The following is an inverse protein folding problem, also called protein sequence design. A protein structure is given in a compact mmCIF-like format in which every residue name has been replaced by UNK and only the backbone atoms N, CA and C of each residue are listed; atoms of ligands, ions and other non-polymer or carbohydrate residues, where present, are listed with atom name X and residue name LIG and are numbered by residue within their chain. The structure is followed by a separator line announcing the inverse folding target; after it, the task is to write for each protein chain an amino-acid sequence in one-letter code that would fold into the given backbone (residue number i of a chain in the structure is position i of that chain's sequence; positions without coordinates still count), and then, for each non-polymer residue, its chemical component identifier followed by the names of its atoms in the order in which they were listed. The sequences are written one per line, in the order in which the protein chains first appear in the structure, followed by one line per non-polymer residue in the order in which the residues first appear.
data_IF_824845031652
#
_entry.id   IF_824845031652
#
_cell.length_a   1.000
_cell.length_b   1.000
_cell.length_c   1.000
_cell.angle_alpha   90.00
_cell.angle_beta   90.00
_cell.angle_gamma   90.00
#
_symmetry.space_group_name_H-M   'P 1'
#
loop_
_entity.id
_entity.type
_entity.pdbx_description
1 polymer ?
#
# COMPACT_ATOMS: atom_id res chain seq x y z
N UNK A 1 5.36 11.10 -50.73
CA UNK A 1 6.23 10.45 -49.62
C UNK A 1 5.77 10.98 -48.17
N UNK A 2 5.40 9.87 -47.36
CA UNK A 2 4.95 10.46 -46.05
C UNK A 2 5.94 9.78 -45.22
N UNK A 3 6.73 10.21 -44.58
CA UNK A 3 7.40 8.67 -43.56
C UNK A 3 6.57 8.74 -42.43
N UNK A 4 6.77 8.25 -41.75
CA UNK A 4 6.07 7.39 -40.07
C UNK A 4 6.34 8.38 -38.97
N UNK A 5 5.22 8.50 -37.99
CA UNK A 5 6.22 9.36 -36.94
C UNK A 5 5.66 7.72 -36.04
N UNK A 6 6.54 6.78 -35.37
CA UNK A 6 6.21 5.62 -34.53
C UNK A 6 6.36 6.26 -32.80
N UNK A 7 5.42 6.62 -32.37
CA UNK A 7 5.08 6.85 -31.08
C UNK A 7 5.54 5.84 -30.27
N UNK A 8 6.32 5.71 -29.51
CA UNK A 8 6.84 4.34 -28.74
C UNK A 8 6.48 4.92 -27.35
N UNK A 9 5.13 4.76 -26.89
CA UNK A 9 5.24 4.70 -25.70
C UNK A 9 5.55 4.01 -24.69
N UNK A 10 6.56 3.96 -24.24
CA UNK A 10 6.98 3.12 -23.05
C UNK A 10 6.32 3.45 -22.06
N UNK A 11 5.17 2.65 -22.01
CA UNK A 11 4.56 2.32 -20.50
C UNK A 11 5.77 1.98 -19.91
N UNK A 12 5.93 2.21 -18.50
CA UNK A 12 7.00 1.72 -17.66
C UNK A 12 6.20 1.15 -16.48
N UNK A 13 5.99 -0.04 -16.57
CA UNK A 13 4.91 -1.12 -16.11
C UNK A 13 5.96 -1.03 -14.93
N UNK A 14 5.55 -0.07 -13.43
CA UNK A 14 6.36 -0.61 -12.42
C UNK A 14 6.35 -1.95 -11.61
N UNK A 15 6.74 -2.72 -11.71
CA UNK A 15 7.16 -4.30 -11.29
C UNK A 15 7.16 -3.94 -9.81
N UNK A 16 5.97 -3.84 -8.84
CA UNK A 16 5.99 -3.45 -7.95
C UNK A 16 6.11 -5.09 -7.22
N UNK A 17 7.62 -4.82 -6.68
CA UNK A 17 8.29 -6.13 -5.83
C UNK A 17 7.76 -6.60 -4.77
N UNK A 18 6.21 -7.15 -4.64
CA UNK A 18 5.72 -7.68 -3.69
C UNK A 18 7.22 -8.44 -2.61
N UNK A 19 7.48 -8.19 -1.98
CA UNK A 19 8.74 -8.95 -1.41
C UNK A 19 8.15 -10.40 -1.01
N UNK A 20 8.63 -11.31 -2.23
CA UNK A 20 8.62 -12.74 -1.59
C UNK A 20 9.10 -13.52 -0.66
N UNK A 21 8.18 -13.52 0.44
CA UNK A 21 8.06 -14.10 1.94
C UNK A 21 7.06 -15.30 1.85
N UNK A 22 6.90 -16.15 1.29
CA UNK A 22 6.25 -16.83 0.48
C UNK A 22 5.69 -17.93 1.62
N UNK A 23 6.99 -18.50 2.75
CA UNK A 23 6.46 -19.09 4.13
C UNK A 23 6.58 -18.55 5.69
N UNK A 24 6.23 -17.12 5.62
CA UNK A 24 6.45 -16.23 6.40
C UNK A 24 5.62 -15.81 6.97
N UNK A 25 4.76 -16.55 7.72
CA UNK A 25 3.08 -16.43 8.57
C UNK A 25 2.63 -14.85 8.51
N UNK A 26 4.12 -13.77 8.87
CA UNK A 26 3.69 -12.40 8.81
C UNK A 26 3.54 -11.65 7.74
N UNK A 27 4.08 -11.86 6.66
CA UNK A 27 4.03 -11.40 5.21
C UNK A 27 2.69 -11.42 4.23
N UNK A 28 2.72 -10.43 4.13
CA UNK A 28 1.20 -10.03 3.11
C UNK A 28 1.12 -11.06 1.69
N UNK A 29 2.43 -11.84 1.26
CA UNK A 29 2.42 -12.14 0.25
C UNK A 29 2.07 -14.09 0.65
N UNK A 30 2.33 -14.34 1.58
CA UNK A 30 2.03 -15.41 2.23
C UNK A 30 0.60 -16.05 2.06
N UNK A 31 0.02 -16.68 1.10
CA UNK A 31 -1.58 -17.12 1.51
C UNK A 31 -2.21 -17.72 2.37
N UNK A 32 -1.11 -18.48 3.31
CA UNK A 32 -1.32 -19.34 4.31
C UNK A 32 -0.81 -18.39 6.09
N UNK A 33 -0.51 -17.26 5.10
CA UNK A 33 -0.07 -16.55 6.53
C UNK A 33 -1.26 -15.25 6.48
N UNK A 34 -0.32 -14.28 6.71
CA UNK A 34 -0.81 -12.82 7.04
C UNK A 34 -1.91 -12.18 5.30
N UNK A 35 -1.15 -12.53 4.63
CA UNK A 35 -1.96 -12.55 3.19
C UNK A 35 -3.39 -13.55 3.02
N UNK A 36 -3.60 -14.50 3.96
CA UNK A 36 -4.78 -15.35 3.78
C UNK A 36 -6.04 -14.80 3.41
N UNK A 37 -6.95 -15.51 2.50
CA UNK A 37 -8.19 -14.87 2.39
C UNK A 37 -9.30 -15.16 4.22
N UNK A 38 -8.70 -16.04 4.42
CA UNK A 38 -9.26 -17.02 5.42
C UNK A 38 -8.71 -16.73 7.19
N UNK A 39 -8.05 -15.68 7.42
CA UNK A 39 -7.50 -15.03 8.10
C UNK A 39 -8.72 -14.15 8.67
N UNK A 40 -9.13 -14.66 10.20
CA UNK A 40 -9.99 -14.06 10.33
C UNK A 40 -10.38 -12.26 10.60
N UNK A 41 -8.69 -11.93 11.08
CA UNK A 41 -8.39 -10.59 11.04
C UNK A 41 -7.69 -10.23 9.73
N UNK A 42 -7.90 -10.92 8.99
CA UNK A 42 -7.08 -10.69 7.96
C UNK A 42 -7.09 -9.37 6.76
N UNK A 43 -5.97 -8.57 6.19
CA UNK A 43 -6.15 -7.78 5.19
C UNK A 43 -7.06 -8.14 3.91
N UNK A 44 -6.03 -9.17 3.53
CA UNK A 44 -7.15 -10.06 2.36
C UNK A 44 -8.31 -10.36 2.35
N UNK A 45 -8.98 -10.80 3.91
CA UNK A 45 -10.32 -11.74 4.07
C UNK A 45 -11.34 -10.15 3.75
N UNK A 46 -12.17 -10.26 2.80
CA UNK A 46 -13.37 -9.63 2.68
C UNK A 46 -14.49 -9.66 3.79
N UNK A 47 -14.21 -9.90 4.67
CA UNK A 47 -15.62 -11.01 5.36
C UNK A 47 -15.01 -10.46 6.98
N UNK A 48 -13.13 -9.56 7.12
CA UNK A 48 -12.27 -8.99 8.10
C UNK A 48 -12.99 -8.25 8.32
N UNK A 49 -12.64 -7.49 9.88
CA UNK A 49 -12.84 -5.94 10.10
C UNK A 49 -11.29 -4.61 9.25
N UNK A 50 -10.56 -5.32 8.89
CA UNK A 50 -9.43 -4.62 8.40
C UNK A 50 -9.41 -5.58 6.38
N UNK A 51 -10.13 -6.23 6.01
CA UNK A 51 -10.33 -6.25 5.00
C UNK A 51 -11.62 -6.15 3.99
N UNK A 52 -12.70 -5.85 5.31
CA UNK A 52 -14.29 -6.12 3.99
C UNK A 52 -14.17 -4.11 3.88
N UNK A 53 -15.22 -4.51 2.37
CA UNK A 53 -15.42 -3.10 2.01
C UNK A 53 -16.61 -2.68 2.92
N UNK A 54 -16.95 -2.47 4.03
CA UNK A 54 -18.08 -1.96 4.32
C UNK A 54 -16.93 -1.22 5.88
N UNK A 55 -16.33 -2.13 6.31
CA UNK A 55 -15.31 -1.48 7.58
C UNK A 55 -15.25 -0.39 8.06
N UNK A 56 -15.19 0.35 8.69
CA UNK A 56 -14.85 1.89 8.75
C UNK A 56 -13.04 1.60 9.58
N UNK A 57 -12.64 0.03 9.48
CA UNK A 57 -11.47 -0.31 10.17
C UNK A 57 -10.43 -0.88 8.91
N UNK A 58 -11.23 -0.52 7.18
CA UNK A 58 -10.66 -1.53 6.20
C UNK A 58 -10.12 -0.50 5.28
N UNK A 59 -8.84 -1.00 4.82
CA UNK A 59 -7.87 -0.52 4.11
C UNK A 59 -8.55 -0.44 2.70
N UNK A 60 -9.72 -0.97 2.46
CA UNK A 60 -10.48 -1.10 0.89
C UNK A 60 -11.86 -0.46 1.22
N UNK A 61 -11.99 0.40 2.19
CA UNK A 61 -13.24 1.01 2.29
C UNK A 61 -12.98 2.42 2.45
N UNK A 62 -13.20 2.89 1.17
CA UNK A 62 -12.73 4.22 0.45
C UNK A 62 -13.65 5.89 1.48
N UNK A 63 -14.23 5.30 2.34
CA UNK A 63 -14.74 5.80 3.30
C UNK A 63 -14.19 5.74 4.72
N UNK A 64 -13.36 5.00 4.85
CA UNK A 64 -12.69 4.43 6.45
C UNK A 64 -11.94 5.67 6.85
N UNK A 65 -11.91 6.03 8.09
CA UNK A 65 -11.07 6.47 8.58
C UNK A 65 -10.18 6.04 9.51
N UNK A 66 -10.19 4.48 9.97
CA UNK A 66 -9.81 3.98 10.94
C UNK A 66 -8.84 2.58 10.26
N UNK A 67 -8.56 3.07 9.22
CA UNK A 67 -7.56 1.81 8.29
C UNK A 67 -6.25 1.86 8.96
N UNK A 68 -5.62 0.52 8.38
CA UNK A 68 -4.42 0.38 9.05
C UNK A 68 -3.22 1.08 9.12
N UNK A 69 -2.47 1.15 10.14
CA UNK A 69 -1.61 2.24 10.02
C UNK A 69 0.01 1.99 9.62
N UNK A 70 0.80 2.44 9.10
CA UNK A 70 2.40 2.08 8.11
C UNK A 70 3.34 2.78 9.23
N UNK A 71 3.74 1.54 9.00
CA UNK A 71 5.21 2.39 9.92
C UNK A 71 6.79 1.24 9.50
N UNK A 72 7.76 1.79 9.00
CA UNK A 72 8.89 1.47 8.37
C UNK A 72 9.66 0.81 10.29
N UNK A 73 10.88 0.23 9.36
CA UNK A 73 12.04 -0.60 10.44
C UNK A 73 11.76 0.60 11.43
N UNK A 74 12.38 1.49 11.23
CA UNK A 74 13.03 2.58 12.35
C UNK A 74 11.90 3.29 13.03
N UNK A 75 10.44 2.53 12.89
CA UNK A 75 9.36 2.99 13.73
C UNK A 75 8.87 4.12 13.04
N UNK A 76 8.81 5.18 12.15
CA UNK A 76 8.44 5.97 11.72
C UNK A 76 7.18 5.87 10.97
N UNK A 77 6.02 6.81 10.94
CA UNK A 77 5.28 6.54 10.51
C UNK A 77 5.28 6.96 8.99
N UNK A 78 4.68 6.25 8.27
CA UNK A 78 4.51 6.45 7.13
C UNK A 78 2.68 6.11 6.35
N UNK A 79 1.93 6.78 7.40
CA UNK A 79 0.44 7.24 6.50
C UNK A 79 -0.80 5.51 7.31
N UNK A 80 -1.44 5.85 6.63
CA UNK A 80 -2.85 4.75 6.76
C UNK A 80 -2.66 3.95 5.31
N UNK A 81 -2.97 2.93 5.33
CA UNK A 81 -2.83 2.05 4.15
C UNK A 81 -4.56 1.75 4.60
N UNK A 82 -5.08 2.81 3.03
CA UNK A 82 -5.98 2.93 2.49
C UNK A 82 -6.61 3.66 1.36
N UNK A 83 -7.41 3.52 0.60
CA UNK A 83 -8.03 3.63 -0.56
C UNK A 83 -8.73 4.69 -0.33
N UNK A 84 -9.42 5.53 0.70
CA UNK A 84 -10.33 6.61 1.05
C UNK A 84 -9.12 7.70 0.52
N UNK A 85 -9.49 8.73 -0.60
CA UNK A 85 -8.72 9.72 -1.19
C UNK A 85 -8.82 10.70 -0.83
N UNK A 86 -9.63 11.40 0.39
CA UNK A 86 -9.81 12.26 1.15
C UNK A 86 -9.38 12.30 2.85
N UNK A 87 -8.99 11.65 3.53
CA UNK A 87 -8.17 11.04 4.42
C UNK A 87 -6.92 11.97 4.12
N UNK A 88 -6.31 12.62 5.13
CA UNK A 88 -4.98 13.12 4.98
C UNK A 88 -3.72 12.20 5.46
N UNK A 89 -4.01 11.06 5.86
CA UNK A 89 -2.92 10.44 6.17
C UNK A 89 -3.03 8.86 5.23
N UNK A 90 -3.97 8.61 4.22
CA UNK A 90 -4.57 7.86 3.55
C UNK A 90 -3.13 7.71 2.73
N UNK A 91 -2.80 6.41 1.87
CA UNK A 91 -1.39 6.36 1.67
C UNK A 91 -2.61 6.43 -0.10
N UNK A 92 -3.64 6.51 -0.44
CA UNK A 92 -4.57 6.66 -1.51
C UNK A 92 -4.79 8.32 -1.97
N UNK A 93 -4.22 9.07 -0.92
CA UNK A 93 -4.62 10.32 -1.29
C UNK A 93 -3.22 11.25 -1.88
N UNK A 94 -3.34 11.68 -3.46
CA UNK A 94 -2.27 11.95 -3.95
C UNK A 94 -1.61 13.20 -3.41
N UNK A 95 -2.87 14.34 -2.92
CA UNK A 95 -2.22 15.38 -2.07
C UNK A 95 -1.95 15.81 -0.85
N UNK A 96 -2.03 14.07 -0.14
CA UNK A 96 -1.74 14.11 1.26
C UNK A 96 0.07 13.88 1.55
N UNK A 97 0.02 13.75 2.67
CA UNK A 97 1.95 13.88 3.17
C UNK A 97 2.15 12.36 2.89
N UNK A 98 1.21 11.64 3.10
CA UNK A 98 1.81 9.82 2.70
C UNK A 98 1.37 9.30 1.50
N UNK A 99 0.20 9.88 0.50
CA UNK A 99 -0.33 9.59 -0.79
C UNK A 99 0.65 10.27 -1.44
N UNK A 100 0.74 11.28 -1.84
CA UNK A 100 1.57 12.13 -2.69
C UNK A 100 2.86 11.68 -3.48
N UNK A 101 2.99 11.35 -4.50
CA UNK A 101 4.56 10.99 -4.87
C UNK A 101 5.04 12.23 -5.27
N UNK A 102 4.99 13.04 -4.41
CA UNK A 102 5.86 14.37 -4.24
C UNK A 102 6.52 14.33 -2.84
N UNK A 103 5.37 14.19 -1.80
CA UNK A 103 6.29 13.75 -0.70
C UNK A 103 7.28 12.24 -0.38
N UNK A 104 8.49 13.55 0.51
CA UNK A 104 9.53 12.52 0.90
C UNK A 104 9.19 11.15 1.46
N UNK A 105 8.41 11.57 2.64
CA UNK A 105 7.44 10.22 3.53
C UNK A 105 6.67 9.56 2.90
N UNK A 106 5.86 9.75 1.78
CA UNK A 106 5.40 9.08 1.26
C UNK A 106 5.83 7.71 0.10
N UNK A 107 4.98 6.70 0.40
CA UNK A 107 5.44 4.84 0.20
C UNK A 107 5.05 5.08 -1.42
N UNK A 108 4.40 5.98 -2.28
CA UNK A 108 4.02 6.05 -3.58
C UNK A 108 5.39 7.54 -4.19
N UNK A 109 6.21 7.45 -3.26
CA UNK A 109 7.39 8.58 -4.42
C UNK A 109 8.67 7.23 -4.33
N UNK A 110 8.98 7.27 -5.58
CA UNK A 110 10.10 6.51 -5.72
C UNK A 110 11.81 7.23 -5.19
N UNK A 111 11.73 8.87 -5.04
CA UNK A 111 12.74 9.48 -4.44
C UNK A 111 12.56 8.94 -3.08
N UNK A 112 11.81 9.14 -2.04
CA UNK A 112 11.78 8.99 -1.12
C UNK A 112 11.40 7.51 -0.07
N UNK A 113 10.53 7.68 0.81
CA UNK A 113 10.46 6.20 1.55
C UNK A 113 9.90 5.00 0.29
N UNK A 114 9.32 5.54 -0.61
CA UNK A 114 8.82 4.19 -1.62
C UNK A 114 10.24 3.85 -2.56
N UNK A 115 11.10 4.45 -2.61
CA UNK A 115 12.77 3.87 -3.05
C UNK A 115 13.05 2.36 -3.48
N UNK A 116 12.91 2.27 -4.74
CA UNK A 116 13.22 1.04 -4.80
C UNK A 116 14.50 0.45 -4.55
N UNK A 117 15.60 1.21 -3.90
CA UNK A 117 16.93 1.23 -3.44
C UNK A 117 16.56 1.18 -1.68
N UNK A 118 15.59 1.83 -0.79
CA UNK A 118 15.21 1.30 0.18
C UNK A 118 15.38 -0.03 0.57
N UNK A 119 16.23 -0.13 1.79
CA UNK A 119 16.14 -1.30 2.63
C UNK A 119 15.47 -1.50 3.53
N UNK A 120 14.51 -0.35 3.48
CA UNK A 120 13.89 -0.56 4.54
C UNK A 120 12.20 -1.22 4.68
N UNK A 121 11.97 -2.22 5.20
CA UNK A 121 10.58 -2.25 5.10
C UNK A 121 9.36 -1.78 6.09
N UNK A 122 8.61 -1.90 5.14
CA UNK A 122 7.00 -1.60 5.62
C UNK A 122 6.08 -2.39 6.22
N UNK A 123 5.57 -2.07 7.69
CA UNK A 123 4.92 -2.82 8.23
C UNK A 123 3.57 -1.95 8.54
N UNK A 124 2.36 -2.94 8.52
CA UNK A 124 1.01 -2.85 8.47
C UNK A 124 0.64 -3.23 10.17
N UNK A 125 0.12 -2.40 10.87
CA UNK A 125 -0.12 -2.56 11.97
C UNK A 125 -2.31 -2.12 12.38
N UNK A 126 -2.82 -2.83 11.79
CA UNK A 126 -4.23 -2.97 12.35
C UNK A 126 -4.57 -1.53 13.60
N UNK A 127 -5.51 -0.85 13.74
CA UNK A 127 -5.60 -0.14 14.42
C UNK A 127 -6.35 -0.48 15.50
N UNK A 128 -6.62 -0.31 17.01
CA UNK A 128 -6.75 -0.98 17.94
C UNK A 128 -8.28 -0.47 17.80
#
# INVERSE_FOLDING_TARGET
MVRSILFIMTVFAFTQTNAACPYDPNCLSNPYGAGSPYKADGLMNPYSQYGSPYSNKSWRNPYATQAPKLYDQNGNYRGRLSTNPYDPDSTSNPYGRYGSPYSTDSINNPYGAGSPYSSDQIFVYPDE
#
